data_IF_622940767027
#
_entry.id   IF_622940767027
#
_cell.length_a   1.000
_cell.length_b   1.000
_cell.length_c   1.000
_cell.angle_alpha   90.00
_cell.angle_beta   90.00
_cell.angle_gamma   90.00
#
_symmetry.space_group_name_H-M   'P 1'
#
loop_
_entity.id
_entity.type
_entity.pdbx_description
1 polymer ?
#
# COMPACT_ATOMS: atom_id res chain seq x y z
N UNK A 1 22.92 -40.91 -17.16
CA UNK A 1 21.81 -40.90 -17.10
C UNK A 1 21.13 -41.40 -15.80
N UNK A 2 20.71 -40.27 -15.47
CA UNK A 2 20.26 -40.29 -13.70
C UNK A 2 18.74 -40.87 -14.01
N UNK A 3 18.08 -42.44 -12.92
CA UNK A 3 17.09 -42.55 -12.53
C UNK A 3 16.51 -42.06 -11.59
N UNK A 4 15.77 -40.84 -11.80
CA UNK A 4 14.82 -40.15 -10.99
C UNK A 4 13.64 -41.10 -10.62
N UNK A 5 13.38 -41.37 -9.24
CA UNK A 5 12.35 -42.27 -8.82
C UNK A 5 10.78 -41.64 -8.88
N UNK A 6 9.80 -42.66 -9.34
CA UNK A 6 9.17 -42.13 -9.72
C UNK A 6 7.56 -41.39 -9.12
N UNK A 7 8.25 -41.15 -8.21
CA UNK A 7 7.65 -40.15 -6.82
C UNK A 7 7.71 -38.77 -7.42
N UNK A 8 9.31 -38.60 -7.19
CA UNK A 8 9.68 -37.26 -8.23
C UNK A 8 9.25 -37.02 -9.37
N UNK A 9 9.62 -37.68 -10.17
CA UNK A 9 9.04 -37.42 -11.60
C UNK A 9 7.55 -37.25 -11.71
N UNK A 10 6.38 -37.75 -10.86
CA UNK A 10 5.32 -37.34 -10.60
C UNK A 10 5.23 -35.77 -9.94
N UNK A 11 5.92 -35.20 -8.77
CA UNK A 11 5.94 -34.09 -8.40
C UNK A 11 6.30 -33.08 -9.25
N UNK A 12 7.72 -33.57 -10.13
CA UNK A 12 7.69 -32.56 -10.92
C UNK A 12 6.78 -32.22 -12.26
N UNK A 13 6.04 -33.15 -12.48
CA UNK A 13 5.08 -33.03 -14.03
C UNK A 13 4.05 -32.22 -12.96
N UNK A 14 3.40 -32.65 -11.69
CA UNK A 14 2.30 -31.40 -11.43
C UNK A 14 2.59 -30.41 -11.41
N UNK A 15 4.33 -30.13 -11.24
CA UNK A 15 4.80 -28.59 -10.17
C UNK A 15 4.79 -28.26 -12.22
N UNK A 16 4.88 -28.65 -13.32
CA UNK A 16 5.43 -27.83 -14.49
C UNK A 16 3.86 -28.18 -14.91
N UNK A 17 2.84 -28.78 -14.66
CA UNK A 17 1.44 -28.39 -15.15
C UNK A 17 1.01 -27.26 -14.67
N UNK A 18 1.04 -27.29 -13.47
CA UNK A 18 0.53 -25.81 -12.55
C UNK A 18 1.33 -24.74 -13.23
N UNK A 19 2.54 -24.74 -13.51
CA UNK A 19 3.32 -23.59 -14.01
C UNK A 19 3.23 -23.21 -15.18
N UNK A 20 2.51 -24.27 -16.34
CA UNK A 20 1.94 -24.10 -17.87
C UNK A 20 0.76 -23.44 -17.11
N UNK A 21 0.04 -23.73 -16.47
CA UNK A 21 -1.16 -23.01 -16.31
C UNK A 21 -1.47 -21.62 -15.87
N UNK A 22 -0.42 -21.85 -14.81
CA UNK A 22 -0.41 -20.38 -14.47
C UNK A 22 0.41 -19.26 -15.70
N UNK A 23 0.90 -19.47 -16.31
CA UNK A 23 1.88 -18.91 -17.48
C UNK A 23 0.92 -18.21 -18.61
N UNK A 24 0.12 -19.69 -19.38
CA UNK A 24 -1.22 -19.64 -20.02
C UNK A 24 -2.78 -18.50 -19.38
N UNK A 25 -2.56 -18.45 -18.12
CA UNK A 25 -3.96 -17.56 -17.09
C UNK A 25 -3.42 -16.16 -17.21
N UNK A 26 -1.40 -16.07 -17.52
CA UNK A 26 -1.13 -14.98 -17.10
C UNK A 26 -0.99 -14.13 -18.78
N UNK A 27 -1.05 -14.50 -19.50
CA UNK A 27 -1.01 -14.39 -20.73
C UNK A 27 -1.72 -13.75 -22.03
N UNK A 28 -3.12 -14.55 -20.59
CA UNK A 28 -4.93 -13.53 -21.16
C UNK A 28 -5.35 -12.71 -21.02
N UNK A 29 -4.71 -12.31 -19.93
CA UNK A 29 -5.35 -11.02 -19.06
C UNK A 29 -4.64 -10.09 -17.79
N UNK A 30 -3.02 -10.21 -18.40
CA UNK A 30 -2.17 -9.04 -17.65
C UNK A 30 -1.38 -8.47 -19.00
N UNK A 31 -1.63 -7.20 -18.70
CA UNK A 31 -0.66 -6.33 -20.04
C UNK A 31 0.47 -6.72 -19.57
N UNK A 32 1.25 -6.68 -20.67
CA UNK A 32 2.87 -7.12 -20.26
C UNK A 32 3.60 -5.91 -19.51
N UNK A 33 3.36 -4.50 -19.53
CA UNK A 33 3.87 -3.75 -19.07
C UNK A 33 3.50 -3.96 -17.37
N UNK A 34 2.71 -4.23 -16.71
CA UNK A 34 2.12 -4.80 -15.24
C UNK A 34 3.39 -5.98 -15.12
N UNK A 35 3.71 -7.14 -15.79
CA UNK A 35 4.20 -8.15 -15.19
C UNK A 35 5.95 -7.55 -15.58
N UNK A 36 6.16 -6.49 -16.14
CA UNK A 36 7.91 -5.86 -16.00
C UNK A 36 7.71 -5.58 -15.13
N UNK A 37 6.71 -4.52 -14.23
CA UNK A 37 6.84 -3.62 -13.18
C UNK A 37 6.93 -4.59 -11.74
N UNK A 38 6.20 -5.37 -12.24
CA UNK A 38 6.33 -6.83 -10.63
C UNK A 38 7.35 -7.31 -10.67
N UNK A 39 8.49 -7.74 -12.06
CA UNK A 39 9.81 -8.57 -11.95
C UNK A 39 10.34 -7.64 -11.34
N UNK A 40 10.36 -6.11 -11.35
CA UNK A 40 11.37 -5.05 -10.94
C UNK A 40 11.32 -4.71 -9.79
N UNK A 41 10.10 -5.14 -9.38
CA UNK A 41 9.95 -4.97 -7.63
C UNK A 41 10.30 -6.41 -7.08
N UNK A 42 10.18 -6.97 -7.44
CA UNK A 42 10.88 -8.74 -6.93
C UNK A 42 12.42 -8.19 -7.12
N UNK A 43 12.92 -7.87 -8.15
CA UNK A 43 14.28 -7.81 -7.99
C UNK A 43 15.04 -6.91 -6.91
N UNK A 44 14.68 -5.71 -6.91
CA UNK A 44 14.89 -4.51 -6.35
C UNK A 44 14.81 -5.06 -4.38
N UNK A 45 13.22 -5.72 -4.12
CA UNK A 45 13.44 -6.75 -2.79
C UNK A 45 14.42 -7.25 -2.17
N UNK A 46 15.25 -8.41 -3.50
CA UNK A 46 16.33 -9.10 -3.22
C UNK A 46 17.20 -8.75 -3.78
N UNK A 47 17.71 -7.35 -3.54
CA UNK A 47 19.21 -6.47 -3.86
C UNK A 47 18.81 -6.00 -2.27
N UNK A 48 17.63 -5.46 -1.91
CA UNK A 48 17.74 -4.80 -0.29
C UNK A 48 18.07 -6.03 0.67
N UNK A 49 17.55 -7.07 0.39
CA UNK A 49 17.90 -8.09 1.30
C UNK A 49 18.98 -8.46 1.67
N UNK A 50 20.37 -8.30 0.55
CA UNK A 50 21.79 -8.57 0.62
C UNK A 50 22.23 -7.76 0.94
N UNK A 51 22.23 -6.59 0.23
CA UNK A 51 23.22 -5.25 0.10
C UNK A 51 23.51 -4.79 1.80
N UNK A 52 22.76 -4.80 3.00
CA UNK A 52 23.42 -4.65 3.92
C UNK A 52 24.63 -5.36 4.69
N UNK A 53 24.67 -7.00 4.37
CA UNK A 53 25.12 -7.95 4.86
C UNK A 53 26.15 -7.89 3.56
N UNK A 54 26.23 -7.65 2.78
CA UNK A 54 27.25 -7.46 1.69
C UNK A 54 28.28 -5.72 1.98
N UNK A 55 27.85 -4.66 2.64
CA UNK A 55 28.36 -3.42 2.93
C UNK A 55 28.98 -3.46 4.19
N UNK A 56 28.78 -4.55 5.17
CA UNK A 56 29.40 -4.83 6.37
C UNK A 56 30.67 -5.67 5.94
N UNK A 57 30.20 -6.97 5.32
CA UNK A 57 31.86 -7.77 4.96
C UNK A 57 33.01 -6.67 4.35
N UNK A 58 32.20 -5.46 3.53
CA UNK A 58 33.28 -4.32 3.02
C UNK A 58 33.58 -3.66 3.81
N UNK A 59 33.26 -3.19 4.82
CA UNK A 59 33.59 -2.23 5.79
C UNK A 59 34.61 -2.93 6.85
N UNK A 60 34.55 -4.28 7.30
CA UNK A 60 35.90 -4.92 7.96
C UNK A 60 37.38 -5.54 7.39
N UNK A 61 37.03 -4.99 5.59
CA UNK A 61 38.07 -5.63 4.21
C UNK A 61 38.89 -4.55 4.76
N UNK A 62 38.11 -2.79 4.76
CA UNK A 62 39.09 -2.06 4.27
C UNK A 62 39.71 -1.13 5.19
N UNK A 63 39.57 -1.64 6.90
CA UNK A 63 40.20 -0.95 7.52
C UNK A 63 41.75 -1.37 8.64
N UNK A 64 41.60 -2.67 7.82
CA UNK A 64 42.86 -3.30 8.41
C UNK A 64 44.10 -3.34 7.81
N UNK A 65 44.47 -2.77 6.99
CA UNK A 65 45.38 -2.51 6.12
C UNK A 65 46.87 -3.80 6.02
N UNK A 66 46.06 -5.18 5.97
CA UNK A 66 46.93 -6.51 5.48
C UNK A 66 46.80 -6.37 4.04
N UNK A 67 47.56 -7.21 3.40
CA UNK A 67 48.22 -7.84 2.14
C UNK A 67 47.37 -8.33 1.62
N UNK A 68 46.97 -8.21 -0.20
CA UNK A 68 46.55 -8.95 -0.58
C UNK A 68 45.91 -10.19 -0.41
N UNK A 69 45.04 -10.75 -0.04
CA UNK A 69 44.44 -11.60 0.20
C UNK A 69 43.52 -12.23 -1.43
N UNK A 70 44.09 -13.21 -1.74
CA UNK A 70 42.70 -13.33 -2.68
C UNK A 70 41.27 -13.18 -2.33
N UNK A 71 40.56 -12.89 -3.57
CA UNK A 71 39.08 -12.55 -2.93
C UNK A 71 38.50 -14.21 -2.57
N UNK A 72 37.94 -14.21 -1.71
CA UNK A 72 37.64 -15.48 -0.81
C UNK A 72 36.38 -16.22 -1.81
N UNK A 73 36.63 -17.59 -1.92
CA UNK A 73 36.25 -18.32 -3.36
C UNK A 73 34.53 -17.88 -3.36
N UNK A 74 33.63 -17.31 -2.30
CA UNK A 74 32.40 -16.73 -2.37
C UNK A 74 32.14 -15.86 -3.39
N UNK A 75 33.34 -15.06 -3.84
CA UNK A 75 33.01 -14.02 -4.57
C UNK A 75 33.04 -14.13 -5.93
N UNK A 76 33.68 -15.01 -6.44
CA UNK A 76 33.28 -15.80 -7.92
C UNK A 76 31.60 -16.26 -8.28
N UNK A 77 31.51 -16.73 -7.20
CA UNK A 77 30.13 -17.33 -6.65
C UNK A 77 29.10 -16.40 -6.73
N UNK A 78 29.64 -15.23 -6.44
CA UNK A 78 28.39 -13.67 -5.82
C UNK A 78 28.73 -13.40 -7.83
N UNK A 79 29.43 -13.00 -8.43
CA UNK A 79 29.64 -12.58 -9.39
C UNK A 79 28.60 -13.71 -10.76
N UNK A 80 29.15 -14.71 -10.35
CA UNK A 80 28.28 -15.81 -11.43
C UNK A 80 26.67 -15.34 -11.13
N UNK A 81 26.64 -15.37 -10.07
CA UNK A 81 24.55 -15.47 -9.46
C UNK A 81 24.24 -13.44 -9.85
N UNK A 82 25.12 -12.54 -10.13
CA UNK A 82 24.62 -11.67 -11.20
C UNK A 82 25.08 -11.19 -12.62
N UNK A 83 25.06 -12.89 -12.87
CA UNK A 83 25.43 -12.73 -14.67
C UNK A 83 26.87 -12.34 -15.58
N UNK A 84 27.54 -11.81 -14.53
CA UNK A 84 28.77 -11.09 -14.86
C UNK A 84 29.99 -11.52 -15.21
N UNK A 85 30.00 -13.08 -14.86
CA UNK A 85 30.88 -13.80 -15.88
C UNK A 85 30.29 -15.01 -16.15
N UNK A 86 30.22 -15.38 -17.72
CA UNK A 86 29.77 -16.27 -17.88
C UNK A 86 30.05 -18.25 -17.89
N UNK A 87 31.62 -18.14 -18.01
CA UNK A 87 32.58 -19.41 -18.26
C UNK A 87 33.86 -19.61 -17.18
N UNK A 88 33.99 -20.96 -16.87
CA UNK A 88 35.31 -20.82 -16.01
C UNK A 88 36.60 -20.59 -16.16
N UNK A 89 37.13 -20.34 -17.57
CA UNK A 89 38.21 -20.31 -18.05
C UNK A 89 38.94 -18.70 -18.65
N UNK A 90 38.03 -17.85 -17.83
CA UNK A 90 38.62 -16.02 -18.50
C UNK A 90 39.45 -16.08 -17.09
N UNK A 91 40.29 -15.59 -17.29
CA UNK A 91 41.25 -14.73 -16.29
C UNK A 91 40.18 -13.60 -15.78
N UNK A 92 40.36 -13.38 -14.29
CA UNK A 92 39.35 -12.57 -13.61
C UNK A 92 40.19 -10.85 -13.85
N UNK A 93 38.60 -10.04 -14.11
CA UNK A 93 38.81 -9.20 -14.53
C UNK A 93 39.88 -8.21 -13.71
N UNK A 94 40.71 -7.74 -14.44
CA UNK A 94 42.11 -6.88 -14.39
C UNK A 94 41.58 -5.90 -12.89
N UNK A 95 42.01 -5.60 -12.15
CA UNK A 95 41.44 -5.04 -11.24
C UNK A 95 40.78 -3.51 -11.13
N UNK A 96 41.80 -2.99 -12.02
CA UNK A 96 41.29 -1.68 -12.55
C UNK A 96 39.92 -1.39 -13.48
N UNK A 97 39.54 -2.49 -13.70
CA UNK A 97 38.47 -2.86 -14.66
C UNK A 97 37.01 -2.62 -13.85
N UNK A 98 37.60 -3.64 -12.64
CA UNK A 98 36.25 -3.84 -11.42
C UNK A 98 36.21 -2.70 -11.13
N UNK A 99 37.20 -1.89 -10.45
CA UNK A 99 37.08 -0.59 -10.24
C UNK A 99 36.10 0.48 -10.92
N UNK A 100 36.61 0.19 -12.13
CA UNK A 100 35.76 1.22 -13.08
C UNK A 100 33.99 0.93 -13.42
N UNK A 101 34.15 -0.46 -13.30
CA UNK A 101 33.25 -1.31 -13.02
C UNK A 101 32.14 -0.39 -11.80
N UNK A 102 32.68 -0.38 -10.13
CA UNK A 102 32.31 -0.19 -9.43
C UNK A 102 32.25 1.33 -9.13
N UNK A 103 32.70 2.37 -9.86
CA UNK A 103 32.29 3.81 -9.90
C UNK A 103 31.54 3.58 -10.33
N UNK A 104 31.35 3.51 -11.97
CA UNK A 104 30.02 3.03 -13.15
C UNK A 104 28.77 2.54 -11.72
N UNK A 105 28.44 1.51 -11.11
CA UNK A 105 27.56 1.86 -10.18
C UNK A 105 27.50 2.64 -9.07
N UNK A 106 28.17 2.88 -8.49
CA UNK A 106 28.22 3.87 -7.57
C UNK A 106 27.64 5.04 -7.64
N UNK A 107 28.06 5.76 -8.97
CA UNK A 107 27.43 6.73 -9.58
C UNK A 107 26.22 6.30 -10.20
N UNK A 108 26.02 5.17 -10.25
CA UNK A 108 24.25 5.05 -11.05
C UNK A 108 23.30 4.67 -9.85
N UNK A 109 23.69 4.40 -8.60
CA UNK A 109 23.28 4.13 -7.31
C UNK A 109 23.49 5.88 -6.72
N UNK A 110 24.12 6.63 -6.64
CA UNK A 110 24.06 8.07 -6.12
C UNK A 110 23.32 8.70 -6.53
N UNK A 111 22.44 8.10 -7.60
CA UNK A 111 21.42 8.98 -7.77
C UNK A 111 19.99 8.49 -7.33
N UNK A 112 20.02 7.03 -7.32
CA UNK A 112 18.89 6.36 -6.30
C UNK A 112 18.65 6.81 -4.52
N UNK A 113 19.73 7.16 -4.43
CA UNK A 113 20.34 7.45 -2.82
C UNK A 113 19.33 8.58 -2.59
N UNK A 114 18.12 9.00 -2.88
CA UNK A 114 17.17 10.51 -2.20
C UNK A 114 16.38 9.76 -1.25
N UNK A 115 16.96 9.70 -0.06
CA UNK A 115 14.92 9.16 1.01
C UNK A 115 14.14 9.51 0.53
N UNK A 116 13.37 8.28 0.37
CA UNK A 116 12.37 7.92 0.17
C UNK A 116 11.11 7.60 1.24
N UNK A 117 11.43 8.62 2.12
CA UNK A 117 10.03 8.31 2.76
C UNK A 117 9.11 8.54 1.96
N UNK A 118 8.24 8.02 1.87
CA UNK A 118 7.09 7.75 0.89
C UNK A 118 6.16 9.26 0.87
N UNK A 119 6.52 9.82 0.31
CA UNK A 119 5.60 11.13 0.03
C UNK A 119 4.23 10.87 0.09
N UNK A 120 3.43 11.56 1.53
CA UNK A 120 2.33 11.09 1.58
C UNK A 120 1.46 12.23 0.19
N UNK A 121 0.47 11.06 -0.40
CA UNK A 121 -0.08 11.52 -1.28
C UNK A 121 -0.24 13.04 -1.46
N UNK A 122 0.46 13.25 -2.42
CA UNK A 122 -0.21 15.23 -2.89
C UNK A 122 -0.82 16.16 -3.96
N UNK A 123 -2.10 14.46 -4.27
CA UNK A 123 -3.27 15.43 -4.84
C UNK A 123 -3.52 15.81 -3.71
N UNK A 124 -4.13 17.52 -3.47
CA UNK A 124 -4.90 18.08 -2.39
C UNK A 124 -5.82 18.21 -2.85
N UNK A 125 -7.07 17.47 -3.41
CA UNK A 125 -8.23 17.73 -3.24
C UNK A 125 -8.77 18.88 -2.36
N UNK A 126 -9.38 19.92 -2.81
CA UNK A 126 -10.03 21.14 -1.90
C UNK A 126 -10.21 20.46 -0.55
N UNK A 127 -9.66 21.61 0.46
CA UNK A 127 -9.72 20.90 2.02
C UNK A 127 -11.15 20.33 2.79
N UNK A 128 -10.97 18.79 2.36
CA UNK A 128 -12.48 18.90 2.55
C UNK A 128 -12.32 18.69 4.50
N UNK A 129 -13.63 19.11 4.51
CA UNK A 129 -14.00 19.40 5.90
C UNK A 129 -14.24 18.15 6.63
N UNK A 130 -13.82 17.83 7.96
CA UNK A 130 -13.73 16.63 8.66
C UNK A 130 -14.78 17.56 9.94
N UNK A 131 -15.56 16.50 10.38
CA UNK A 131 -16.27 16.89 11.30
C UNK A 131 -15.74 15.55 12.60
N UNK A 132 -15.47 16.30 14.07
CA UNK A 132 -14.94 15.27 14.98
C UNK A 132 -15.93 14.72 15.27
N UNK A 133 -16.06 13.53 15.99
CA UNK A 133 -17.52 12.58 16.18
C UNK A 133 -17.17 13.35 17.55
N UNK A 134 -16.48 13.63 18.45
CA UNK A 134 -16.49 13.72 20.05
C UNK A 134 -16.60 15.41 20.26
N UNK A 135 -16.20 16.31 19.51
CA UNK A 135 -16.63 17.98 19.58
C UNK A 135 -17.67 18.48 18.33
N UNK A 136 -18.12 19.72 18.42
CA UNK A 136 -18.77 20.50 17.47
C UNK A 136 -17.60 20.82 16.79
N UNK A 137 -16.37 20.32 16.78
CA UNK A 137 -15.25 21.60 16.07
C UNK A 137 -15.16 20.64 14.79
N UNK A 138 -15.27 21.30 13.40
CA UNK A 138 -15.07 21.29 12.24
C UNK A 138 -13.62 21.36 11.94
N UNK A 139 -12.68 20.19 11.56
CA UNK A 139 -11.23 20.19 11.05
C UNK A 139 -11.15 20.83 9.58
N UNK A 140 -10.38 21.63 9.18
CA UNK A 140 -10.26 21.77 7.82
C UNK A 140 -8.78 21.43 7.78
N UNK A 141 -8.29 20.67 6.36
CA UNK A 141 -7.37 20.65 5.71
C UNK A 141 -6.46 19.47 5.80
N UNK A 142 -5.23 19.00 6.26
CA UNK A 142 -4.24 17.99 6.40
C UNK A 142 -4.84 16.82 7.27
N UNK A 143 -4.16 15.76 7.14
CA UNK A 143 -4.03 14.73 8.33
C UNK A 143 -3.57 15.49 9.44
N UNK A 144 -2.69 16.31 9.41
CA UNK A 144 -1.35 17.17 10.90
C UNK A 144 -2.82 17.74 11.69
N UNK A 145 -3.71 18.52 10.51
CA UNK A 145 -4.32 19.02 11.74
C UNK A 145 -5.71 18.17 12.26
N UNK A 146 -6.03 17.04 11.95
CA UNK A 146 -6.96 16.26 12.07
C UNK A 146 -6.07 15.69 13.45
N UNK A 147 -4.73 15.24 13.62
CA UNK A 147 -3.52 14.62 14.42
C UNK A 147 -3.43 15.71 15.74
N UNK A 148 -3.14 16.45 15.14
CA UNK A 148 -3.29 18.19 16.59
C UNK A 148 -4.44 18.54 16.93
N UNK A 149 -5.94 18.03 16.28
CA UNK A 149 -6.95 17.88 17.31
C UNK A 149 -7.02 17.21 17.73
N UNK A 150 -6.85 15.49 17.70
CA UNK A 150 -7.12 14.36 18.67
C UNK A 150 -5.80 14.21 19.95
N UNK A 151 -4.69 15.24 19.54
CA UNK A 151 -3.65 15.82 20.50
C UNK A 151 -4.30 16.64 21.66
N UNK A 152 -5.46 17.19 21.31
CA UNK A 152 -5.79 17.98 22.14
C UNK A 152 -7.26 17.71 22.80
N UNK A 153 -7.85 16.76 22.48
CA UNK A 153 -8.74 15.65 23.12
C UNK A 153 -8.38 15.33 24.29
N UNK A 154 -7.28 14.46 23.47
CA UNK A 154 -6.08 13.42 24.50
C UNK A 154 -5.52 13.97 25.33
N UNK A 155 -5.48 15.23 25.62
CA UNK A 155 -4.10 15.89 26.38
C UNK A 155 -2.77 15.23 25.94
N UNK A 156 -2.36 15.07 24.52
CA UNK A 156 -1.15 14.47 23.98
C UNK A 156 -0.18 16.21 24.30
N UNK A 157 0.57 15.79 25.37
CA UNK A 157 1.57 16.98 25.75
C UNK A 157 3.05 15.99 25.20
N UNK A 158 3.92 17.13 24.18
CA UNK A 158 5.39 16.98 24.84
C UNK A 158 5.70 17.22 26.00
N UNK A 159 6.79 16.64 26.27
CA UNK A 159 7.89 17.15 27.33
C UNK A 159 8.73 18.20 26.33
N UNK A 160 9.32 19.97 26.71
CA UNK A 160 9.76 20.65 26.45
C UNK A 160 11.10 19.89 26.26
N UNK A 161 12.16 20.25 25.18
CA UNK A 161 13.24 19.57 25.08
C UNK A 161 14.26 20.58 25.34
N UNK A 162 14.32 21.10 26.22
CA UNK A 162 15.08 22.26 26.68
C UNK A 162 15.73 21.27 28.27
N UNK A 163 16.63 20.98 28.62
CA UNK A 163 17.24 19.69 29.80
C UNK A 163 16.72 20.06 31.05
N UNK A 164 16.30 21.28 30.98
CA UNK A 164 16.37 22.23 32.50
C UNK A 164 14.69 22.57 32.73
N UNK A 165 13.73 22.52 31.30
CA UNK A 165 12.36 22.59 31.56
C UNK A 165 11.36 21.24 31.34
N UNK A 166 10.93 21.22 32.61
CA UNK A 166 9.77 20.19 32.99
C UNK A 166 8.30 20.16 32.81
N UNK A 167 7.91 21.32 31.51
CA UNK A 167 6.59 21.92 30.95
C UNK A 167 6.27 21.10 30.10
N UNK A 168 5.02 20.54 30.26
CA UNK A 168 4.62 19.39 29.08
C UNK A 168 3.39 20.39 28.73
N UNK A 169 3.41 20.79 26.90
CA UNK A 169 3.17 21.24 26.46
C UNK A 169 2.26 20.89 25.28
N UNK A 170 1.30 21.49 24.92
CA UNK A 170 0.87 20.76 23.51
C UNK A 170 1.67 21.28 22.28
N UNK A 171 1.39 20.31 21.50
CA UNK A 171 2.01 20.26 20.01
C UNK A 171 2.79 21.76 19.43
N UNK A 172 0.83 22.12 19.35
CA UNK A 172 0.78 23.53 18.60
C UNK A 172 1.27 24.82 19.61
N UNK A 173 1.43 24.34 21.39
CA UNK A 173 1.85 25.62 22.09
C UNK A 173 3.64 25.52 21.74
N UNK A 174 4.04 24.51 21.42
CA UNK A 174 5.53 24.61 21.31
C UNK A 174 6.15 25.38 21.01
N UNK A 175 5.60 25.95 20.05
CA UNK A 175 6.90 27.23 19.40
C UNK A 175 6.72 28.70 19.94
N UNK A 176 5.55 28.76 20.80
CA UNK A 176 5.28 29.85 21.55
C UNK A 176 6.04 29.50 23.35
N UNK A 177 5.72 28.78 23.67
CA UNK A 177 6.48 28.40 24.98
C UNK A 177 8.10 28.54 24.58
N UNK A 178 9.22 27.75 23.80
CA UNK A 178 9.88 27.84 23.23
C UNK A 178 10.52 29.20 23.20
N UNK A 179 10.08 29.93 22.66
CA UNK A 179 9.75 31.70 22.54
C UNK A 179 10.26 32.78 23.74
N UNK A 180 8.85 32.28 24.28
CA UNK A 180 8.89 33.37 25.79
C UNK A 180 9.35 32.26 27.04
N UNK A 181 9.94 31.34 27.38
CA UNK A 181 10.24 30.22 28.15
C UNK A 181 11.79 30.28 28.41
N UNK A 182 12.27 30.63 26.75
CA UNK A 182 13.56 29.92 26.31
C UNK A 182 14.54 30.87 25.49
N UNK A 183 13.70 31.97 25.00
CA UNK A 183 14.05 33.06 24.12
C UNK A 183 14.48 32.23 22.97
N UNK A 184 14.10 31.45 22.65
CA UNK A 184 14.81 30.41 21.60
C UNK A 184 13.87 30.37 20.24
N UNK A 185 14.09 29.70 19.11
CA UNK A 185 13.58 29.37 18.44
C UNK A 185 13.48 28.09 17.44
N UNK A 186 12.47 27.34 17.44
CA UNK A 186 12.89 26.01 16.79
C UNK A 186 13.91 25.33 15.94
N UNK A 187 14.23 26.11 15.16
CA UNK A 187 15.51 26.07 14.16
C UNK A 187 16.77 26.27 15.20
N UNK A 188 16.85 27.35 16.61
CA UNK A 188 18.09 26.89 17.38
C UNK A 188 18.33 26.01 17.92
N UNK A 189 17.30 25.26 18.03
CA UNK A 189 17.75 24.01 18.66
C UNK A 189 19.04 23.38 18.81
N UNK A 190 19.62 22.62 19.78
CA UNK A 190 20.57 21.67 19.80
C UNK A 190 20.22 20.31 18.49
N UNK A 191 21.16 19.91 18.45
CA UNK A 191 21.05 18.35 17.30
C UNK A 191 20.27 17.48 18.42
N UNK A 192 20.72 17.30 19.77
CA UNK A 192 20.16 15.98 20.58
C UNK A 192 18.22 16.98 20.89
N UNK A 193 18.18 18.06 21.55
CA UNK A 193 16.47 18.63 21.51
C UNK A 193 15.92 18.50 20.55
N UNK A 194 16.09 18.72 19.14
CA UNK A 194 15.65 18.06 17.76
C UNK A 194 15.45 16.89 17.83
N UNK A 195 16.42 15.94 17.64
CA UNK A 195 15.79 14.68 17.63
C UNK A 195 14.94 13.81 18.70
N UNK A 196 15.21 14.87 20.05
CA UNK A 196 14.05 13.94 20.93
C UNK A 196 12.77 14.83 20.59
N UNK A 197 12.78 16.03 20.16
CA UNK A 197 11.53 16.66 19.81
C UNK A 197 10.92 15.93 18.59
N UNK A 198 11.72 15.20 17.92
CA UNK A 198 11.13 14.41 16.54
C UNK A 198 10.67 13.22 17.28
N UNK A 199 11.20 12.12 17.74
CA UNK A 199 10.98 11.17 18.59
C UNK A 199 9.31 11.27 19.45
N UNK A 200 9.35 12.23 19.81
CA UNK A 200 7.97 12.84 20.95
C UNK A 200 7.01 12.97 19.96
N UNK A 201 7.35 13.95 18.89
CA UNK A 201 6.16 14.09 18.02
C UNK A 201 5.91 12.81 17.25
N UNK A 202 6.87 12.07 16.91
CA UNK A 202 6.43 10.17 16.02
C UNK A 202 5.86 9.74 16.89
N UNK A 203 5.94 9.80 18.32
CA UNK A 203 5.09 8.65 19.28
C UNK A 203 3.42 9.55 19.67
N UNK A 204 3.35 10.54 19.90
CA UNK A 204 2.24 11.19 19.79
C UNK A 204 1.53 11.27 18.11
N UNK A 205 2.06 11.48 16.73
CA UNK A 205 1.38 10.79 15.45
C UNK A 205 1.03 9.65 15.64
N UNK A 206 1.79 8.45 16.07
CA UNK A 206 1.28 7.05 15.88
C UNK A 206 0.04 7.07 17.24
N UNK A 207 0.29 7.66 18.30
CA UNK A 207 -0.87 7.42 19.16
C UNK A 207 -2.63 8.01 18.66
N UNK A 208 -2.11 9.28 17.87
CA UNK A 208 -3.34 9.90 17.23
C UNK A 208 -3.82 9.65 16.06
N UNK A 209 -2.61 8.71 15.28
CA UNK A 209 -3.53 7.50 14.21
C UNK A 209 -4.16 6.51 14.40
N UNK A 210 -3.80 5.94 15.69
CA UNK A 210 -4.80 4.64 16.25
C UNK A 210 -6.35 5.36 16.43
N UNK A 211 -6.32 6.62 17.14
CA UNK A 211 -7.48 7.55 17.19
C UNK A 211 -8.15 8.29 16.09
N UNK A 212 -7.25 7.86 14.84
CA UNK A 212 -8.01 8.99 14.13
C UNK A 212 -9.27 8.39 13.43
N UNK A 213 -9.78 7.14 13.46
CA UNK A 213 -10.91 6.22 13.07
C UNK A 213 -12.01 6.95 14.08
N UNK A 214 -11.94 6.89 15.24
CA UNK A 214 -12.73 7.47 16.59
C UNK A 214 -13.28 8.85 16.41
N UNK A 215 -12.33 9.74 16.52
CA UNK A 215 -12.61 11.16 15.68
C UNK A 215 -12.93 11.72 14.55
N UNK A 216 -12.27 11.18 13.49
CA UNK A 216 -12.59 11.22 12.55
C UNK A 216 -13.06 10.54 11.42
N UNK A 217 -14.49 9.33 12.15
CA UNK A 217 -14.59 8.09 11.05
C UNK A 217 -14.66 8.76 9.61
N UNK A 218 -14.27 7.85 8.55
CA UNK A 218 -14.45 7.91 6.91
C UNK A 218 -16.06 7.70 6.81
N UNK A 219 -15.96 8.93 5.99
CA UNK A 219 -17.57 9.19 5.98
C UNK A 219 -18.68 8.33 5.31
N UNK A 220 -17.75 6.43 4.65
CA UNK A 220 -18.15 5.73 3.82
C UNK A 220 -17.76 4.14 4.61
N UNK A 221 -17.50 4.07 5.99
CA UNK A 221 -17.59 3.07 6.52
C UNK A 221 -18.41 2.38 7.09
N UNK A 222 -18.39 0.79 6.54
CA UNK A 222 -20.04 0.25 7.16
C UNK A 222 -19.95 -0.37 8.64
N UNK A 223 -20.86 0.57 9.52
CA UNK A 223 -20.86 0.15 10.81
C UNK A 223 -20.97 -1.05 11.08
N UNK A 224 -21.37 -2.31 10.73
CA UNK A 224 -21.36 -3.86 10.54
C UNK A 224 -20.31 -4.14 10.51
N UNK A 225 -19.55 -3.99 9.71
CA UNK A 225 -18.12 -4.56 8.82
C UNK A 225 -17.22 -4.05 9.11
N UNK A 226 -17.00 -2.28 9.20
CA UNK A 226 -15.87 -2.07 9.19
C UNK A 226 -15.05 -1.06 8.24
N UNK A 227 -15.44 -2.02 6.93
CA UNK A 227 -14.78 -2.12 5.64
C UNK A 227 -15.31 -0.49 5.38
N UNK A 228 -14.68 -0.13 4.83
CA UNK A 228 -14.36 1.05 3.24
C UNK A 228 -15.11 1.30 2.19
N UNK A 229 -16.23 1.43 2.39
CA UNK A 229 -17.18 1.42 0.74
C UNK A 229 -16.44 2.97 0.25
N UNK A 230 -16.38 2.97 -1.27
CA UNK A 230 -16.34 3.95 -2.31
C UNK A 230 -18.24 4.72 -1.77
N UNK A 231 -17.47 6.04 -2.49
CA UNK A 231 -18.55 6.96 -1.76
C UNK A 231 -19.82 6.75 -2.19
N UNK A 232 -19.96 6.68 -3.47
CA UNK A 232 -21.04 6.11 -4.58
C UNK A 232 -21.95 5.51 -3.58
N UNK A 233 -23.51 6.21 -3.86
CA UNK A 233 -24.56 5.66 -3.29
C UNK A 233 -25.27 3.85 -4.06
N UNK A 234 -24.62 3.92 -5.31
CA UNK A 234 -24.67 2.24 -5.77
C UNK A 234 -23.83 1.48 -4.91
N UNK A 235 -22.86 1.78 -4.54
CA UNK A 235 -21.84 0.89 -4.36
C UNK A 235 -21.76 0.68 -2.86
N UNK A 236 -22.66 1.55 -1.93
CA UNK A 236 -23.22 1.82 -0.61
C UNK A 236 -24.60 0.46 -0.76
N UNK A 237 -25.25 0.32 -1.56
CA UNK A 237 -26.05 -0.03 -1.72
C UNK A 237 -25.79 -1.54 -2.18
N UNK A 238 -25.13 -1.89 -3.18
CA UNK A 238 -24.62 -3.03 -3.19
C UNK A 238 -23.64 -3.54 -1.94
N UNK A 239 -23.22 -2.71 -1.23
CA UNK A 239 -22.54 -3.47 0.14
C UNK A 239 -23.59 -3.68 0.89
N UNK A 240 -24.38 -2.90 1.58
CA UNK A 240 -26.09 -3.33 2.33
C UNK A 240 -26.57 -4.31 1.86
N UNK A 241 -26.67 -4.81 0.32
CA UNK A 241 -27.21 -5.87 -0.05
C UNK A 241 -26.94 -7.32 -0.02
N UNK A 242 -25.51 -6.84 0.59
CA UNK A 242 -24.51 -8.35 0.71
C UNK A 242 -25.03 -8.46 2.20
N UNK A 243 -24.89 -7.31 3.02
CA UNK A 243 -24.89 -8.15 4.41
C UNK A 243 -26.51 -8.57 4.69
N UNK A 244 -27.56 -8.14 3.75
CA UNK A 244 -28.94 -8.76 4.20
C UNK A 244 -29.10 -9.85 2.43
N UNK A 245 -27.78 -10.56 2.52
CA UNK A 245 -27.97 -11.60 1.64
C UNK A 245 -28.58 -11.28 0.72
N UNK A 246 -29.60 -10.54 -0.01
CA UNK A 246 -30.38 -10.12 -1.37
C UNK A 246 -29.86 -10.09 -2.54
N UNK A 247 -29.84 -10.62 -3.75
CA UNK A 247 -29.87 -11.10 -5.12
C UNK A 247 -30.88 -10.75 -5.50
N UNK A 248 -30.76 -10.02 -6.95
CA UNK A 248 -31.48 -9.75 -7.91
C UNK A 248 -31.33 -11.40 -8.98
N UNK A 249 -32.30 -11.74 -9.62
CA UNK A 249 -31.59 -12.43 -10.75
C UNK A 249 -31.57 -12.19 -12.15
N UNK A 250 -31.35 -12.43 -12.94
CA UNK A 250 -30.68 -12.38 -14.44
C UNK A 250 -31.88 -12.05 -15.18
N UNK A 251 -32.23 -11.49 -15.69
CA UNK A 251 -34.03 -11.08 -16.30
C UNK A 251 -33.63 -12.46 -17.80
N UNK A 252 -32.81 -12.54 -17.94
CA UNK A 252 -32.81 -13.97 -19.01
C UNK A 252 -33.02 -15.58 -18.14
N UNK A 253 -33.13 -15.19 -17.12
CA UNK A 253 -33.66 -16.41 -16.15
C UNK A 253 -35.07 -16.65 -16.51
N UNK A 254 -35.98 -16.09 -16.67
CA UNK A 254 -37.14 -16.44 -17.24
C UNK A 254 -37.25 -16.73 -18.09
N UNK A 255 -36.22 -17.20 -18.88
CA UNK A 255 -36.15 -18.09 -20.90
C UNK A 255 -35.48 -19.29 -20.32
N UNK A 256 -35.26 -19.64 -19.61
CA UNK A 256 -33.92 -20.39 -18.88
C UNK A 256 -32.29 -20.31 -19.21
N UNK A 257 -32.25 -19.23 -19.85
CA UNK A 257 -30.64 -19.14 -21.14
C UNK A 257 -29.58 -18.95 -19.78
N UNK A 258 -29.75 -18.20 -18.53
CA UNK A 258 -29.14 -17.95 -17.63
C UNK A 258 -29.71 -17.40 -16.33
N UNK A 259 -28.59 -18.86 -15.12
CA UNK A 259 -28.96 -18.74 -14.14
C UNK A 259 -28.67 -17.77 -13.23
N UNK A 260 -27.14 -16.74 -13.62
CA UNK A 260 -26.67 -16.10 -12.92
C UNK A 260 -27.61 -15.11 -11.23
N UNK A 261 -27.21 -14.96 -10.40
CA UNK A 261 -27.90 -13.82 -9.41
C UNK A 261 -26.72 -13.43 -8.54
N UNK A 262 -26.81 -12.38 -8.19
CA UNK A 262 -25.44 -10.84 -7.95
C UNK A 262 -26.56 -9.83 -7.44
N UNK A 263 -26.40 -9.00 -6.51
CA UNK A 263 -26.58 -7.37 -6.29
C UNK A 263 -26.65 -6.80 -7.79
N UNK A 264 -27.29 -5.46 -7.87
CA UNK A 264 -27.67 -4.67 -8.64
C UNK A 264 -26.21 -4.46 -9.57
N UNK A 265 -25.14 -4.18 -8.93
CA UNK A 265 -23.98 -3.74 -9.66
C UNK A 265 -23.34 -5.15 -10.38
N UNK A 266 -23.32 -6.21 -9.57
CA UNK A 266 -22.65 -7.23 -10.03
C UNK A 266 -23.73 -7.81 -11.08
N UNK A 267 -24.72 -7.42 -11.21
CA UNK A 267 -25.96 -8.08 -12.42
C UNK A 267 -25.68 -7.30 -13.76
N UNK A 268 -25.87 -6.21 -13.31
CA UNK A 268 -25.30 -4.95 -14.52
C UNK A 268 -24.28 -5.12 -14.91
N UNK A 269 -22.83 -5.39 -14.38
CA UNK A 269 -21.76 -6.10 -15.03
C UNK A 269 -22.19 -7.30 -16.05
N UNK A 270 -22.51 -7.72 -15.17
CA UNK A 270 -22.85 -9.72 -15.58
C UNK A 270 -23.73 -9.53 -17.05
N UNK A 271 -24.59 -8.49 -16.87
CA UNK A 271 -25.28 -8.56 -18.60
C UNK A 271 -24.31 -7.49 -19.12
N UNK A 272 -23.62 -6.91 -19.13
CA UNK A 272 -22.62 -6.58 -19.83
C UNK A 272 -21.78 -7.19 -20.22
N UNK A 273 -20.91 -8.68 -19.90
CA UNK A 273 -19.92 -9.41 -20.36
C UNK A 273 -20.64 -10.41 -20.39
N UNK A 274 -21.75 -11.01 -20.14
CA UNK A 274 -22.18 -12.41 -20.32
C UNK A 274 -23.29 -12.40 -21.68
N UNK A 275 -24.13 -10.98 -21.41
CA UNK A 275 -25.00 -10.95 -22.63
C UNK A 275 -24.60 -9.67 -24.06
N UNK A 276 -23.24 -9.29 -24.09
CA UNK A 276 -22.64 -8.45 -25.15
C UNK A 276 -23.74 -7.07 -25.00
N UNK A 277 -24.79 -6.75 -24.07
CA UNK A 277 -25.52 -5.85 -23.95
C UNK A 277 -25.53 -4.40 -23.21
N UNK A 278 -25.16 -3.44 -23.50
CA UNK A 278 -24.91 -2.33 -22.71
C UNK A 278 -26.49 -2.12 -22.64
N UNK A 279 -26.75 -1.77 -21.26
CA UNK A 279 -28.35 -1.27 -20.40
C UNK A 279 -29.33 -0.63 -21.76
N UNK A 280 -28.36 -0.09 -22.83
CA UNK A 280 -29.13 1.07 -23.65
C UNK A 280 -29.26 0.46 -24.99
N UNK A 281 -28.72 -1.03 -25.22
CA UNK A 281 -28.76 -1.88 -25.95
C UNK A 281 -29.62 -3.13 -26.06
N UNK A 282 -30.04 -3.11 -24.55
CA UNK A 282 -31.17 -4.16 -24.46
C UNK A 282 -31.92 -4.06 -25.31
N UNK A 283 -32.40 -5.22 -26.15
CA UNK A 283 -32.73 -4.88 -27.72
C UNK A 283 -34.55 -5.20 -27.23
N UNK A 284 -34.75 -6.29 -26.12
CA UNK A 284 -36.07 -6.50 -25.50
C UNK A 284 -36.81 -5.89 -24.20
N UNK A 285 -37.66 -5.10 -24.85
CA UNK A 285 -38.18 -4.31 -24.17
C UNK A 285 -38.93 -4.90 -22.29
N UNK A 286 -38.86 -6.06 -22.44
CA UNK A 286 -39.40 -6.56 -21.56
C UNK A 286 -38.08 -6.83 -20.14
N UNK A 287 -36.79 -7.29 -20.86
CA UNK A 287 -35.67 -7.82 -20.22
C UNK A 287 -34.90 -6.11 -19.52
N UNK A 288 -35.42 -4.83 -19.76
CA UNK A 288 -35.20 -3.59 -19.31
C UNK A 288 -36.53 -3.22 -18.01
N UNK A 289 -37.74 -3.39 -18.48
CA UNK A 289 -38.67 -3.27 -17.53
C UNK A 289 -38.60 -4.09 -16.10
N UNK A 290 -37.99 -5.28 -16.81
CA UNK A 290 -37.66 -6.48 -15.31
C UNK A 290 -36.73 -5.60 -14.69
N UNK A 291 -35.41 -6.03 -14.97
CA UNK A 291 -34.11 -5.60 -14.28
C UNK A 291 -34.52 -4.12 -13.19
N UNK A 292 -34.94 -3.01 -14.51
CA UNK A 292 -35.61 -1.67 -13.49
C UNK A 292 -36.90 -1.85 -12.19
N UNK A 293 -37.61 -2.86 -12.22
CA UNK A 293 -38.17 -3.32 -11.25
C UNK A 293 -37.58 -3.99 -10.44
N UNK A 294 -36.93 -5.11 -10.74
CA UNK A 294 -35.95 -5.83 -9.62
C UNK A 294 -34.79 -4.32 -8.96
N UNK A 295 -34.67 -3.63 -9.47
CA UNK A 295 -33.17 -2.84 -9.14
C UNK A 295 -34.61 -1.70 -8.54
N UNK A 296 -35.96 -1.45 -8.67
CA UNK A 296 -36.34 -0.53 -7.51
C UNK A 296 -36.46 -0.98 -6.76
N UNK A 297 -37.14 -2.60 -6.45
CA UNK A 297 -37.03 -3.06 -5.19
C UNK A 297 -36.20 -3.03 -4.30
N UNK A 298 -34.89 -3.41 -5.26
CA UNK A 298 -33.93 -3.98 -4.50
C UNK A 298 -33.13 -2.56 -3.52
N UNK A 299 -33.39 -1.44 -4.08
CA UNK A 299 -32.59 -0.17 -3.87
C UNK A 299 -34.03 0.51 -2.76
N UNK A 300 -35.21 -0.36 -3.19
CA UNK A 300 -35.98 0.39 -2.01
C UNK A 300 -35.96 -0.68 -0.43
N UNK A 301 -35.65 -1.58 -0.55
CA UNK A 301 -35.39 -2.36 0.41
C UNK A 301 -33.88 -2.22 1.34
N UNK A 302 -32.98 -1.88 0.39
CA UNK A 302 -31.38 -1.74 1.06
C UNK A 302 -31.66 -0.21 1.56
N UNK A 303 -31.88 0.65 1.38
CA UNK A 303 -32.60 2.16 1.34
C UNK A 303 -33.40 2.07 2.45
N UNK A 304 -34.10 1.45 2.84
CA UNK A 304 -34.66 1.83 4.35
C UNK A 304 -33.64 1.11 5.38
N UNK A 305 -32.97 -0.24 5.05
CA UNK A 305 -31.54 -0.28 5.80
C UNK A 305 -30.45 0.34 6.09
N UNK A 306 -30.35 1.58 4.52
CA UNK A 306 -28.81 1.83 4.59
C UNK A 306 -28.61 2.95 5.93
N UNK A 307 -29.29 3.26 7.00
CA UNK A 307 -29.03 4.02 8.07
C UNK A 307 -28.02 3.00 9.07
N UNK A 308 -28.90 1.64 9.23
CA UNK A 308 -28.41 1.11 10.03
C UNK A 308 -26.58 0.36 9.81
N UNK A 309 -26.10 0.71 8.65
CA UNK A 309 -25.11 0.66 8.14
C UNK A 309 -23.75 1.63 7.84
N UNK A 310 -24.87 3.03 7.56
CA UNK A 310 -23.42 4.27 7.60
C UNK A 310 -24.15 5.22 8.46
N UNK A 311 -23.46 6.40 8.92
CA UNK A 311 -23.93 7.40 9.43
C UNK A 311 -24.69 8.26 8.47
N UNK A 312 -25.64 9.20 8.73
CA UNK A 312 -26.69 9.84 7.96
C UNK A 312 -25.48 10.91 7.34
#
# INVERSE_FOLDING_TARGET
>A
MIHLTRTRRARWDAVTRSYVYYYRWQDRFIPRRRLAREQRRLDRMAIDAVLPDWLATFRDLDLNGKKKEEPPADWVTAFRLLGLVEKEEEEPPRSEDVKAAMVGWLNTFRHIAVDEREPLPQNIPTPQRWKCSQCPTKTRGTLENRLNHINRHRQLWISCPEVYCRQEILLDGLVAHLRTAHGKKKKSLKSYERAHLRNEKDRLTREAMDLLQLYFPPKFHCLKCGQNVPKGRSERRDHVGAHLGIEIRCPYNRIGVCSHRGRVLSTKRHLRFAHCESLRRLREIWVRRELETWTRWYNSVVDAEMRNYFHG
#
